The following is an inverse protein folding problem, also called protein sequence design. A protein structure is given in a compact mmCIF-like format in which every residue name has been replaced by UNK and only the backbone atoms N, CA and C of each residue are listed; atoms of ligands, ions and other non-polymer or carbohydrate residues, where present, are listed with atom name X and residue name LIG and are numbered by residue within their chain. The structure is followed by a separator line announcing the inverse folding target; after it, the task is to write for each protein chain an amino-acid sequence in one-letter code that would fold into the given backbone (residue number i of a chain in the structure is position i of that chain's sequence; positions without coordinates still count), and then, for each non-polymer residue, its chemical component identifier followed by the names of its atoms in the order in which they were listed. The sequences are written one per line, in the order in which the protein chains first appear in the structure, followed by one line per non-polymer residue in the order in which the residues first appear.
data_IF_838963204123
#
_entry.id   IF_838963204123
#
_cell.length_a   1.000
_cell.length_b   1.000
_cell.length_c   1.000
_cell.angle_alpha   90.00
_cell.angle_beta   90.00
_cell.angle_gamma   90.00
#
_symmetry.space_group_name_H-M   'P 1'
#
loop_
_entity.id
_entity.type
_entity.pdbx_description
1 polymer ?
2 non-polymer ?
3 non-polymer ?
4 water ?
#
# COMPACT_ATOMS: atom_id res chain seq x y z
N UNK A 1 4.24 21.59 13.77
CA UNK A 1 5.05 20.46 13.25
C UNK A 1 5.85 19.95 14.44
N UNK A 2 6.68 18.93 14.24
CA UNK A 2 7.71 18.56 15.21
C UNK A 2 9.01 18.37 14.44
N UNK A 3 9.99 17.73 15.07
CA UNK A 3 11.28 17.51 14.44
C UNK A 3 11.31 16.14 13.81
N UNK A 4 12.39 15.85 13.08
CA UNK A 4 12.60 14.55 12.49
C UNK A 4 13.60 13.74 13.34
N UNK A 5 13.06 12.81 14.12
CA UNK A 5 13.88 12.02 15.06
C UNK A 5 14.39 10.76 14.38
N UNK A 6 15.72 10.57 14.27
CA UNK A 6 16.22 9.34 13.66
C UNK A 6 15.61 8.10 14.30
N UNK A 7 15.34 7.06 13.50
CA UNK A 7 14.66 5.85 13.97
C UNK A 7 15.29 4.61 13.35
N UNK A 8 15.31 3.52 14.12
CA UNK A 8 15.68 2.21 13.64
C UNK A 8 14.69 1.18 14.16
N UNK A 9 14.46 0.14 13.37
CA UNK A 9 13.68 -0.98 13.85
C UNK A 9 14.55 -1.75 14.84
N UNK A 10 13.98 -1.98 16.02
CA UNK A 10 14.68 -2.63 17.14
C UNK A 10 13.66 -3.44 17.93
N UNK A 11 13.35 -4.63 17.44
CA UNK A 11 12.35 -5.43 18.12
C UNK A 11 12.99 -6.09 19.32
N UNK A 12 12.42 -5.86 20.52
CA UNK A 12 13.00 -6.47 21.72
C UNK A 12 13.14 -7.97 21.62
N UNK A 13 14.24 -8.49 22.15
CA UNK A 13 14.47 -9.93 22.15
C UNK A 13 13.31 -10.64 22.80
N UNK A 14 12.76 -10.04 23.85
CA UNK A 14 11.66 -10.65 24.58
C UNK A 14 10.41 -10.76 23.73
N UNK A 15 10.26 -9.86 22.77
CA UNK A 15 9.11 -9.88 21.86
C UNK A 15 9.27 -10.97 20.81
N UNK A 16 10.50 -11.10 20.32
CA UNK A 16 10.81 -12.19 19.44
C UNK A 16 10.56 -13.50 20.17
N UNK A 17 10.93 -13.54 21.45
CA UNK A 17 10.79 -14.73 22.28
C UNK A 17 9.32 -15.11 22.44
N UNK A 18 8.48 -14.12 22.73
CA UNK A 18 7.06 -14.44 22.89
C UNK A 18 6.46 -14.96 21.58
N UNK A 19 6.79 -14.30 20.47
CA UNK A 19 6.26 -14.74 19.19
C UNK A 19 6.54 -16.23 18.92
N UNK A 20 7.78 -16.67 19.12
CA UNK A 20 8.09 -18.08 18.97
C UNK A 20 7.22 -18.92 19.91
N UNK A 21 7.10 -18.46 21.15
CA UNK A 21 6.32 -19.13 22.18
C UNK A 21 4.90 -19.34 21.67
N UNK A 22 4.29 -18.24 21.23
CA UNK A 22 2.90 -18.29 20.80
C UNK A 22 2.72 -19.19 19.58
N UNK A 23 3.67 -19.13 18.66
CA UNK A 23 3.59 -20.02 17.52
C UNK A 23 3.62 -21.48 17.93
N UNK A 24 4.54 -21.84 18.84
CA UNK A 24 4.61 -23.21 19.35
C UNK A 24 3.29 -23.66 19.92
N UNK A 25 2.68 -22.76 20.67
CA UNK A 25 1.50 -23.07 21.47
C UNK A 25 0.17 -22.92 20.70
N UNK A 26 0.25 -22.70 19.39
CA UNK A 26 -0.98 -22.49 18.59
C UNK A 26 -1.97 -23.64 18.79
N UNK A 27 -3.20 -23.30 19.16
CA UNK A 27 -4.27 -24.29 19.11
C UNK A 27 -4.87 -24.30 17.72
N UNK A 28 -4.52 -25.32 16.96
CA UNK A 28 -4.91 -25.39 15.57
C UNK A 28 -6.37 -25.77 15.44
N UNK A 29 -7.14 -25.03 14.64
CA UNK A 29 -8.56 -25.35 14.50
C UNK A 29 -8.75 -26.55 13.59
N UNK A 30 -9.83 -27.26 13.84
CA UNK A 30 -10.20 -28.44 13.10
C UNK A 30 -11.17 -28.00 12.03
N UNK A 31 -10.70 -28.06 10.79
CA UNK A 31 -11.40 -27.51 9.62
C UNK A 31 -11.29 -28.53 8.48
N UNK A 32 -12.31 -28.56 7.64
CA UNK A 32 -12.29 -29.47 6.49
C UNK A 32 -11.36 -28.92 5.41
N UNK A 33 -10.67 -29.82 4.72
CA UNK A 33 -9.74 -29.39 3.68
C UNK A 33 -10.56 -29.13 2.41
N UNK A 34 -10.69 -27.84 2.06
CA UNK A 34 -11.37 -27.38 0.84
C UNK A 34 -10.45 -26.46 0.02
N UNK A 35 -9.15 -26.78 0.06
CA UNK A 35 -8.14 -25.95 -0.58
C UNK A 35 -8.07 -24.58 0.05
N UNK A 36 -8.07 -23.56 -0.78
CA UNK A 36 -8.03 -22.17 -0.34
C UNK A 36 -9.43 -21.51 -0.30
N UNK A 37 -10.47 -22.27 -0.63
CA UNK A 37 -11.81 -21.72 -0.92
C UNK A 37 -12.45 -20.99 0.25
N UNK A 38 -12.07 -21.38 1.46
CA UNK A 38 -12.67 -20.84 2.67
C UNK A 38 -11.68 -20.16 3.61
N UNK A 39 -10.45 -19.99 3.12
CA UNK A 39 -9.35 -19.47 3.91
C UNK A 39 -8.11 -20.33 3.71
N UNK A 40 -7.03 -19.98 4.38
CA UNK A 40 -5.78 -20.70 4.17
C UNK A 40 -5.92 -22.15 4.57
N UNK A 41 -5.43 -23.07 3.73
CA UNK A 41 -5.54 -24.47 4.13
C UNK A 41 -4.57 -24.86 5.24
N UNK A 42 -4.97 -25.84 6.04
CA UNK A 42 -4.18 -26.27 7.18
C UNK A 42 -2.74 -26.61 6.80
N UNK A 43 -2.55 -27.38 5.74
CA UNK A 43 -1.17 -27.81 5.40
C UNK A 43 -0.27 -26.60 5.20
N UNK A 44 -0.79 -25.61 4.50
CA UNK A 44 0.02 -24.49 4.09
C UNK A 44 0.35 -23.62 5.28
N UNK A 45 -0.65 -23.26 6.07
CA UNK A 45 -0.40 -22.29 7.10
C UNK A 45 0.43 -22.91 8.21
N UNK A 46 0.24 -24.20 8.42
CA UNK A 46 0.98 -24.88 9.47
C UNK A 46 2.48 -24.95 9.11
N UNK A 47 2.84 -25.38 7.90
CA UNK A 47 4.29 -25.38 7.56
C UNK A 47 4.80 -23.96 7.38
N UNK A 48 3.94 -23.01 7.09
CA UNK A 48 4.42 -21.64 7.02
C UNK A 48 4.72 -21.13 8.42
N UNK A 49 3.91 -21.54 9.39
CA UNK A 49 4.13 -21.09 10.75
C UNK A 49 5.33 -21.75 11.38
N UNK A 50 5.62 -22.99 10.99
CA UNK A 50 6.84 -23.67 11.48
C UNK A 50 8.02 -22.91 10.96
N UNK A 51 7.97 -22.53 9.69
CA UNK A 51 9.07 -21.76 9.12
C UNK A 51 9.24 -20.42 9.84
N UNK A 52 8.13 -19.74 10.05
CA UNK A 52 8.15 -18.46 10.74
C UNK A 52 8.80 -18.65 12.12
N UNK A 53 8.40 -19.71 12.82
CA UNK A 53 9.04 -20.14 14.07
C UNK A 53 10.55 -20.40 13.91
N UNK A 54 10.90 -21.28 12.99
CA UNK A 54 12.15 -22.01 13.05
C UNK A 54 13.20 -21.73 11.96
N UNK A 55 12.83 -21.00 10.91
CA UNK A 55 13.72 -20.72 9.80
C UNK A 55 13.88 -19.23 9.52
N UNK A 56 12.75 -18.52 9.50
CA UNK A 56 12.75 -17.08 9.25
C UNK A 56 13.65 -16.34 10.23
N UNK A 57 14.40 -15.37 9.70
CA UNK A 57 15.44 -14.63 10.46
C UNK A 57 15.02 -13.17 10.57
N UNK A 58 14.31 -12.83 11.66
CA UNK A 58 13.85 -11.45 11.83
C UNK A 58 15.03 -10.48 11.88
N UNK A 59 16.11 -10.83 12.56
CA UNK A 59 17.21 -9.86 12.67
C UNK A 59 17.80 -9.50 11.32
N UNK A 60 17.90 -10.48 10.43
CA UNK A 60 18.35 -10.20 9.07
C UNK A 60 17.37 -9.28 8.35
N UNK A 61 16.09 -9.52 8.57
CA UNK A 61 15.07 -8.68 7.97
C UNK A 61 15.17 -7.27 8.50
N UNK A 62 15.41 -7.18 9.80
CA UNK A 62 15.50 -5.91 10.49
C UNK A 62 16.68 -5.11 9.92
N UNK A 63 17.82 -5.77 9.75
CA UNK A 63 18.98 -5.10 9.15
C UNK A 63 18.70 -4.65 7.72
N UNK A 64 17.95 -5.43 6.96
CA UNK A 64 17.61 -5.03 5.60
C UNK A 64 16.74 -3.77 5.56
N UNK A 65 15.83 -3.59 6.51
CA UNK A 65 15.12 -2.33 6.60
C UNK A 65 16.02 -1.17 7.07
N UNK A 66 16.90 -1.45 8.03
CA UNK A 66 17.70 -0.40 8.67
C UNK A 66 18.89 0.06 7.86
N UNK A 67 19.11 -0.56 6.70
CA UNK A 67 20.08 0.03 5.78
C UNK A 67 19.61 1.42 5.29
N UNK A 68 18.39 1.80 5.67
CA UNK A 68 17.75 3.00 5.14
C UNK A 68 17.44 4.02 6.22
N UNK A 69 17.80 5.28 5.99
CA UNK A 69 17.50 6.28 7.01
C UNK A 69 16.02 6.36 7.26
N UNK A 70 15.66 6.31 8.54
CA UNK A 70 14.26 6.42 8.96
C UNK A 70 14.16 7.47 10.03
N UNK A 71 12.96 7.99 10.19
CA UNK A 71 12.65 9.07 11.08
C UNK A 71 11.25 8.88 11.59
N UNK A 72 10.98 9.44 12.76
CA UNK A 72 9.61 9.65 13.16
C UNK A 72 9.45 11.13 13.50
N UNK A 73 8.21 11.57 13.42
CA UNK A 73 7.89 12.93 13.80
C UNK A 73 6.48 12.91 14.37
N UNK A 74 5.94 14.09 14.65
CA UNK A 74 4.60 14.21 15.22
C UNK A 74 3.88 15.31 14.46
N UNK A 75 2.75 14.96 13.85
CA UNK A 75 2.01 15.84 12.96
C UNK A 75 0.53 15.66 13.25
N UNK A 76 -0.17 16.76 13.52
CA UNK A 76 -1.61 16.77 13.82
C UNK A 76 -1.96 15.64 14.77
N UNK A 77 -0.99 15.27 15.61
CA UNK A 77 -1.22 14.34 16.70
C UNK A 77 -1.12 12.86 16.39
N UNK A 78 -0.44 12.52 15.31
CA UNK A 78 0.04 11.16 15.10
C UNK A 78 1.53 11.17 15.08
N UNK A 79 2.11 10.09 15.59
CA UNK A 79 3.50 9.86 15.24
C UNK A 79 3.50 9.16 13.87
N UNK A 80 4.32 9.67 12.96
CA UNK A 80 4.46 9.12 11.65
C UNK A 80 5.90 8.75 11.42
N UNK A 81 6.08 7.48 11.07
CA UNK A 81 7.36 6.92 10.68
C UNK A 81 7.55 7.00 9.17
N UNK A 82 8.77 7.27 8.73
CA UNK A 82 9.04 7.22 7.29
C UNK A 82 10.50 6.90 6.99
N UNK A 83 10.69 6.22 5.86
CA UNK A 83 12.00 6.12 5.24
C UNK A 83 12.25 7.40 4.47
N UNK A 84 13.49 7.84 4.44
CA UNK A 84 13.83 9.01 3.63
C UNK A 84 15.17 8.68 2.99
N UNK A 85 15.11 8.35 1.71
CA UNK A 85 16.28 7.86 0.98
C UNK A 85 16.62 8.87 -0.10
N UNK A 86 17.68 9.63 0.18
CA UNK A 86 18.20 10.61 -0.77
C UNK A 86 19.01 9.96 -1.86
N UNK A 87 18.78 10.43 -3.09
CA UNK A 87 19.57 10.03 -4.23
C UNK A 87 20.96 10.67 -4.19
N UNK A 88 21.96 9.98 -4.76
CA UNK A 88 23.25 10.64 -5.00
C UNK A 88 23.16 11.69 -6.08
N UNK A 89 22.04 11.76 -6.78
CA UNK A 89 21.78 12.83 -7.76
C UNK A 89 21.09 13.96 -7.03
N UNK A 90 21.76 15.10 -6.84
CA UNK A 90 21.08 16.11 -6.02
C UNK A 90 19.81 16.65 -6.67
N UNK A 91 19.73 16.54 -7.99
CA UNK A 91 18.59 17.03 -8.75
C UNK A 91 17.53 15.95 -9.04
N UNK A 92 17.57 14.85 -8.31
CA UNK A 92 16.54 13.83 -8.41
C UNK A 92 15.18 14.42 -8.11
N UNK A 93 14.14 13.80 -8.65
CA UNK A 93 12.77 14.25 -8.43
C UNK A 93 12.29 13.64 -7.13
N UNK A 94 11.77 14.47 -6.21
CA UNK A 94 11.21 13.93 -4.97
C UNK A 94 9.87 13.22 -5.21
N UNK A 95 9.66 12.10 -4.53
CA UNK A 95 8.43 11.34 -4.65
C UNK A 95 8.10 10.74 -3.31
N UNK A 96 6.85 10.91 -2.89
CA UNK A 96 6.34 10.21 -1.71
C UNK A 96 5.53 9.01 -2.20
N UNK A 97 5.84 7.82 -1.65
CA UNK A 97 5.19 6.58 -2.03
C UNK A 97 4.47 6.07 -0.79
N UNK A 98 3.14 6.00 -0.89
CA UNK A 98 2.27 5.74 0.25
C UNK A 98 1.50 4.47 0.05
N UNK A 99 1.66 3.56 1.02
CA UNK A 99 1.00 2.26 0.97
C UNK A 99 -0.50 2.35 1.28
N UNK A 100 -1.19 1.22 1.21
CA UNK A 100 -2.63 1.15 1.49
C UNK A 100 -2.88 0.21 2.66
N UNK A 101 -4.12 -0.24 2.90
CA UNK A 101 -4.35 -1.32 3.90
C UNK A 101 -4.37 -2.63 3.13
N UNK A 102 -3.60 -3.65 3.54
CA UNK A 102 -2.77 -3.81 4.75
C UNK A 102 -1.30 -3.64 4.42
N UNK A 103 -0.85 -2.41 4.22
CA UNK A 103 0.45 -2.17 3.64
C UNK A 103 1.53 -1.85 4.63
N UNK A 104 2.78 -1.98 4.15
CA UNK A 104 3.98 -1.54 4.88
C UNK A 104 4.98 -0.98 3.88
N UNK A 105 5.96 -0.22 4.38
CA UNK A 105 7.05 0.15 3.45
C UNK A 105 7.89 -1.03 2.96
N UNK A 106 7.85 -2.23 3.55
CA UNK A 106 8.71 -3.29 3.03
C UNK A 106 8.20 -3.77 1.64
N UNK A 107 6.99 -3.37 1.26
CA UNK A 107 6.54 -3.54 -0.12
C UNK A 107 7.50 -2.92 -1.11
N UNK A 108 8.23 -1.91 -0.66
CA UNK A 108 8.99 -1.07 -1.59
C UNK A 108 10.49 -1.30 -1.55
N UNK A 109 10.94 -2.23 -0.73
CA UNK A 109 12.38 -2.42 -0.61
C UNK A 109 13.03 -2.63 -1.98
N UNK A 110 12.46 -3.50 -2.81
CA UNK A 110 13.10 -3.83 -4.09
C UNK A 110 13.12 -2.72 -5.13
N UNK A 111 12.35 -1.64 -4.94
CA UNK A 111 12.34 -0.52 -5.87
C UNK A 111 13.23 0.65 -5.42
N UNK A 112 13.70 0.59 -4.19
CA UNK A 112 14.42 1.73 -3.63
C UNK A 112 15.72 2.03 -4.31
N UNK A 113 16.56 1.03 -4.48
CA UNK A 113 17.84 1.22 -5.14
C UNK A 113 17.72 1.73 -6.56
N UNK A 114 16.93 1.03 -7.39
CA UNK A 114 16.84 1.48 -8.78
C UNK A 114 16.20 2.88 -8.92
N UNK A 115 15.27 3.23 -8.05
CA UNK A 115 14.68 4.56 -8.15
C UNK A 115 15.65 5.67 -7.71
N UNK A 116 16.38 5.41 -6.62
CA UNK A 116 17.25 6.43 -6.04
C UNK A 116 18.68 6.52 -6.64
N UNK A 117 19.28 5.40 -7.05
CA UNK A 117 20.62 5.40 -7.66
C UNK A 117 20.55 4.62 -8.97
N UNK A 118 19.85 5.19 -9.95
CA UNK A 118 19.76 4.54 -11.26
C UNK A 118 21.15 4.36 -11.87
N UNK A 119 22.03 5.32 -11.60
CA UNK A 119 23.38 5.29 -12.13
C UNK A 119 24.10 4.00 -11.84
N UNK A 120 23.92 3.50 -10.61
CA UNK A 120 24.61 2.31 -10.20
C UNK A 120 23.99 1.15 -10.93
N UNK A 121 22.68 1.20 -11.13
CA UNK A 121 22.01 0.02 -11.65
C UNK A 121 22.10 -0.05 -13.17
N UNK A 122 23.06 0.68 -13.72
CA UNK A 122 23.36 0.60 -15.15
C UNK A 122 22.43 1.51 -15.90
N UNK A 123 21.63 2.30 -15.16
CA UNK A 123 20.63 3.17 -15.75
C UNK A 123 21.02 4.63 -15.99
N UNK A 124 19.98 5.44 -16.21
CA UNK A 124 20.07 6.85 -16.61
C UNK A 124 20.00 7.75 -15.38
N UNK A 125 21.16 8.31 -14.94
CA UNK A 125 21.16 9.22 -13.80
C UNK A 125 20.07 10.31 -13.81
N UNK A 126 19.64 10.75 -14.99
CA UNK A 126 18.57 11.76 -15.07
C UNK A 126 17.25 11.25 -14.51
N UNK A 127 17.12 9.94 -14.41
CA UNK A 127 15.85 9.30 -14.02
C UNK A 127 15.70 9.11 -12.50
N UNK A 128 16.60 9.71 -11.73
CA UNK A 128 16.64 9.47 -10.28
C UNK A 128 15.52 10.16 -9.51
N UNK A 129 15.16 9.53 -8.40
CA UNK A 129 14.22 10.06 -7.44
C UNK A 129 14.84 10.16 -6.06
N UNK A 130 14.44 11.17 -5.31
CA UNK A 130 14.51 11.13 -3.85
C UNK A 130 13.20 10.53 -3.33
N UNK A 131 13.29 9.60 -2.36
CA UNK A 131 12.09 8.92 -1.84
C UNK A 131 11.76 9.18 -0.39
N UNK A 132 10.48 9.44 -0.18
CA UNK A 132 9.90 9.50 1.17
C UNK A 132 8.86 8.39 1.20
N UNK A 133 8.97 7.49 2.17
CA UNK A 133 8.09 6.33 2.23
C UNK A 133 7.51 6.22 3.64
N UNK A 134 6.40 6.96 3.89
CA UNK A 134 5.79 6.90 5.21
C UNK A 134 4.93 5.68 5.46
N UNK A 135 4.84 5.35 6.74
CA UNK A 135 3.83 4.42 7.22
C UNK A 135 2.61 5.24 7.67
N UNK A 136 1.43 4.86 7.20
CA UNK A 136 0.20 5.57 7.54
C UNK A 136 -0.01 5.70 9.05
N UNK A 137 -0.69 6.78 9.48
CA UNK A 137 -1.03 6.88 10.91
C UNK A 137 -1.69 5.58 11.42
N UNK A 138 -1.18 5.03 12.52
CA UNK A 138 -1.73 3.80 13.10
C UNK A 138 -1.27 2.50 12.49
N UNK A 139 -0.42 2.56 11.47
CA UNK A 139 0.04 1.36 10.77
C UNK A 139 1.50 1.06 11.12
N UNK A 140 1.77 -0.19 11.47
CA UNK A 140 3.13 -0.67 11.48
C UNK A 140 4.06 0.17 12.33
N UNK A 141 5.16 0.58 11.72
CA UNK A 141 6.22 1.28 12.45
C UNK A 141 5.81 2.70 12.88
N UNK A 142 4.70 3.22 12.36
CA UNK A 142 4.15 4.45 12.93
C UNK A 142 3.52 4.25 14.30
N UNK A 143 3.22 2.99 14.61
CA UNK A 143 2.68 2.65 15.91
C UNK A 143 1.19 2.88 16.02
N UNK A 144 0.59 2.31 17.08
CA UNK A 144 -0.86 2.47 17.18
C UNK A 144 -1.30 3.89 17.51
N UNK A 145 -2.56 4.19 17.24
CA UNK A 145 -3.11 5.51 17.53
C UNK A 145 -3.52 5.70 18.97
N UNK A 146 -3.41 6.93 19.45
CA UNK A 146 -3.93 7.23 20.75
C UNK A 146 -5.08 8.24 20.67
N UNK A 147 -5.37 8.74 19.49
CA UNK A 147 -6.71 9.27 19.22
C UNK A 147 -7.00 9.13 17.74
N UNK A 148 -8.27 9.31 17.40
CA UNK A 148 -8.79 8.94 16.09
C UNK A 148 -9.45 10.13 15.36
N UNK A 149 -10.15 9.82 14.28
CA UNK A 149 -10.61 10.83 13.34
C UNK A 149 -9.65 10.98 12.15
N UNK A 150 -8.84 9.96 11.87
CA UNK A 150 -7.92 9.99 10.72
C UNK A 150 -8.60 9.73 9.38
N UNK A 151 -9.48 10.65 9.01
CA UNK A 151 -10.15 10.57 7.72
C UNK A 151 -9.13 10.89 6.64
N UNK A 152 -9.51 10.59 5.40
CA UNK A 152 -8.61 10.79 4.26
C UNK A 152 -7.96 12.16 4.17
N UNK A 153 -8.79 13.19 4.28
CA UNK A 153 -8.33 14.54 4.09
C UNK A 153 -7.35 14.93 5.18
N UNK A 154 -7.47 14.27 6.31
CA UNK A 154 -6.53 14.53 7.36
C UNK A 154 -5.17 13.88 7.05
N UNK A 155 -5.19 12.67 6.51
CA UNK A 155 -3.94 12.00 6.11
C UNK A 155 -3.23 12.86 5.06
N UNK A 156 -4.01 13.26 4.05
CA UNK A 156 -3.42 14.05 2.97
C UNK A 156 -2.92 15.40 3.48
N UNK A 157 -3.69 16.08 4.36
CA UNK A 157 -3.21 17.32 4.99
C UNK A 157 -1.90 17.05 5.71
N UNK A 158 -1.76 15.88 6.34
CA UNK A 158 -0.53 15.58 7.09
C UNK A 158 0.64 15.36 6.15
N UNK A 159 0.38 14.69 5.04
CA UNK A 159 1.41 14.42 4.02
C UNK A 159 1.94 15.71 3.42
N UNK A 160 1.07 16.69 3.20
CA UNK A 160 1.53 17.94 2.62
C UNK A 160 2.46 18.65 3.61
N UNK A 161 2.08 18.57 4.88
CA UNK A 161 2.91 19.11 5.95
C UNK A 161 4.30 18.43 5.98
N UNK A 162 4.30 17.11 5.89
CA UNK A 162 5.54 16.35 5.94
C UNK A 162 6.46 16.74 4.82
N UNK A 163 5.94 16.80 3.60
CA UNK A 163 6.80 17.15 2.46
C UNK A 163 7.34 18.57 2.60
N UNK A 164 6.52 19.50 3.07
CA UNK A 164 7.02 20.86 3.26
C UNK A 164 8.12 20.88 4.34
N UNK A 165 7.91 20.15 5.42
CA UNK A 165 8.89 20.12 6.50
C UNK A 165 10.19 19.46 6.07
N UNK A 166 10.13 18.56 5.09
CA UNK A 166 11.33 17.90 4.57
C UNK A 166 12.08 18.74 3.53
N UNK A 167 11.45 19.81 3.09
CA UNK A 167 12.04 20.74 2.16
C UNK A 167 11.70 20.50 0.70
N UNK A 168 10.64 19.75 0.42
CA UNK A 168 10.32 19.40 -0.95
C UNK A 168 9.21 20.28 -1.56
N UNK A 169 9.64 21.22 -2.41
CA UNK A 169 8.77 22.24 -3.05
C UNK A 169 8.06 21.74 -4.31
N UNK A 170 8.54 20.63 -4.84
CA UNK A 170 8.05 20.06 -6.09
C UNK A 170 8.22 18.56 -5.91
N UNK A 171 7.11 17.82 -5.79
CA UNK A 171 7.19 16.38 -5.58
C UNK A 171 6.11 15.62 -6.33
N UNK A 172 6.33 14.33 -6.51
CA UNK A 172 5.31 13.43 -7.06
C UNK A 172 4.67 12.70 -5.90
N UNK A 173 3.35 12.60 -5.91
CA UNK A 173 2.64 11.75 -4.96
C UNK A 173 2.20 10.48 -5.66
N UNK A 174 2.68 9.33 -5.16
CA UNK A 174 2.45 8.02 -5.75
C UNK A 174 1.75 7.11 -4.74
N UNK A 175 0.81 6.30 -5.19
CA UNK A 175 0.34 5.19 -4.36
C UNK A 175 -0.85 4.49 -4.94
N UNK A 176 -1.28 3.43 -4.27
CA UNK A 176 -2.57 2.84 -4.53
C UNK A 176 -3.29 2.54 -3.23
N UNK A 177 -4.55 2.17 -3.36
CA UNK A 177 -5.40 1.91 -2.25
C UNK A 177 -5.40 3.13 -1.37
N UNK A 178 -5.25 3.10 -0.05
CA UNK A 178 -5.34 4.37 0.69
C UNK A 178 -4.35 5.42 0.15
N UNK A 179 -3.18 4.96 -0.29
CA UNK A 179 -2.17 5.82 -0.87
C UNK A 179 -2.56 6.52 -2.16
N UNK A 180 -3.44 5.91 -2.92
CA UNK A 180 -3.96 6.53 -4.15
C UNK A 180 -4.95 7.64 -3.81
N UNK A 181 -5.83 7.39 -2.85
CA UNK A 181 -6.76 8.43 -2.44
C UNK A 181 -5.99 9.59 -1.84
N UNK A 182 -4.98 9.27 -1.04
CA UNK A 182 -4.20 10.30 -0.40
C UNK A 182 -3.52 11.16 -1.46
N UNK A 183 -2.91 10.51 -2.45
CA UNK A 183 -2.27 11.25 -3.53
C UNK A 183 -3.27 12.09 -4.35
N UNK A 184 -4.44 11.53 -4.63
CA UNK A 184 -5.44 12.29 -5.36
C UNK A 184 -5.93 13.52 -4.60
N UNK A 185 -6.14 13.39 -3.29
CA UNK A 185 -6.55 14.54 -2.48
C UNK A 185 -5.44 15.58 -2.35
N UNK A 186 -4.18 15.14 -2.27
CA UNK A 186 -3.07 16.10 -2.32
C UNK A 186 -3.14 16.97 -3.55
N UNK A 187 -3.68 16.38 -4.62
CA UNK A 187 -3.99 17.12 -5.82
C UNK A 187 -4.82 18.35 -5.53
N UNK A 188 -5.73 18.20 -4.57
CA UNK A 188 -6.59 19.29 -4.17
C UNK A 188 -5.93 20.25 -3.18
N UNK A 189 -5.18 19.69 -2.25
CA UNK A 189 -4.50 20.48 -1.24
C UNK A 189 -3.19 21.15 -1.71
N UNK A 190 -2.35 20.43 -2.46
CA UNK A 190 -1.03 20.96 -2.92
C UNK A 190 -0.81 21.06 -4.40
N UNK A 191 -1.85 21.49 -5.13
CA UNK A 191 -1.71 21.53 -6.58
C UNK A 191 -0.37 22.13 -7.02
N UNK A 192 0.05 23.21 -6.36
CA UNK A 192 1.22 23.98 -6.81
C UNK A 192 2.56 23.33 -6.44
N UNK A 193 2.62 22.66 -5.30
CA UNK A 193 3.84 21.97 -4.86
C UNK A 193 3.97 20.59 -5.53
N UNK A 194 3.04 20.27 -6.46
CA UNK A 194 3.00 18.98 -7.15
C UNK A 194 3.54 18.97 -8.59
N UNK A 195 4.53 18.12 -8.82
CA UNK A 195 4.94 17.80 -10.20
C UNK A 195 3.90 16.90 -10.86
N UNK A 196 3.29 16.01 -10.07
CA UNK A 196 2.30 15.10 -10.62
C UNK A 196 1.86 14.08 -9.59
N UNK A 197 0.80 13.35 -9.94
CA UNK A 197 0.27 12.25 -9.16
C UNK A 197 0.34 10.99 -10.00
N UNK A 198 0.73 9.89 -9.37
CA UNK A 198 0.75 8.60 -10.03
C UNK A 198 0.04 7.54 -9.17
N UNK A 199 -0.94 6.87 -9.75
CA UNK A 199 -1.67 5.82 -9.06
C UNK A 199 -1.54 4.50 -9.80
N UNK A 200 -1.20 3.42 -9.09
CA UNK A 200 -1.10 2.10 -9.69
C UNK A 200 -2.33 1.20 -9.54
N UNK A 201 -3.29 1.68 -8.73
CA UNK A 201 -4.59 1.05 -8.52
C UNK A 201 -5.61 2.17 -8.63
N UNK A 202 -6.63 2.01 -9.45
CA UNK A 202 -7.60 3.08 -9.63
C UNK A 202 -9.02 2.55 -9.84
N UNK A 203 -9.92 2.87 -8.91
CA UNK A 203 -11.35 2.61 -9.04
C UNK A 203 -11.93 3.73 -9.93
N UNK A 204 -12.47 3.41 -11.11
CA UNK A 204 -13.28 4.40 -11.85
C UNK A 204 -14.79 4.20 -11.71
N UNK A 205 -15.46 5.13 -11.02
CA UNK A 205 -16.89 5.03 -10.78
C UNK A 205 -17.66 5.55 -11.98
N UNK A 206 -18.78 4.93 -12.28
CA UNK A 206 -19.78 5.58 -13.12
C UNK A 206 -20.33 6.79 -12.35
N UNK A 207 -20.82 7.81 -13.07
CA UNK A 207 -21.32 9.00 -12.38
C UNK A 207 -22.65 8.75 -11.69
N UNK A 208 -23.41 7.77 -12.19
CA UNK A 208 -24.83 7.67 -11.91
C UNK A 208 -25.80 8.28 -12.95
N UNK A 209 -25.28 8.86 -14.04
CA UNK A 209 -26.05 9.68 -15.07
C UNK A 209 -26.47 9.08 -16.45
N UNK A 210 -27.43 9.75 -17.21
CA UNK A 210 -27.94 9.27 -18.53
C UNK A 210 -26.89 8.99 -19.60
N UNK A 211 -25.95 9.89 -19.73
CA UNK A 211 -25.14 9.94 -20.95
C UNK A 211 -23.94 9.01 -21.01
N UNK A 212 -23.92 8.01 -20.13
CA UNK A 212 -22.64 7.37 -19.77
C UNK A 212 -22.55 5.85 -20.05
N UNK A 213 -23.05 5.03 -19.13
CA UNK A 213 -23.07 3.57 -19.33
C UNK A 213 -23.77 3.17 -20.62
N UNK A 214 -23.18 3.63 -21.72
CA UNK A 214 -23.78 3.57 -23.05
C UNK A 214 -22.65 3.72 -24.02
N UNK A 215 -21.84 4.74 -23.77
CA UNK A 215 -20.66 5.02 -24.56
C UNK A 215 -19.66 3.93 -24.31
N UNK A 216 -19.89 3.09 -23.29
CA UNK A 216 -18.84 2.19 -22.83
C UNK A 216 -18.84 0.87 -23.61
N UNK A 217 -17.74 0.64 -24.33
CA UNK A 217 -17.54 -0.62 -25.03
C UNK A 217 -17.79 -1.81 -24.08
N UNK A 218 -17.97 -2.99 -24.67
CA UNK A 218 -18.14 -4.21 -23.90
C UNK A 218 -16.92 -4.45 -23.02
N UNK A 219 -15.75 -4.05 -23.52
CA UNK A 219 -14.53 -4.28 -22.77
C UNK A 219 -14.50 -3.42 -21.50
N UNK A 220 -14.91 -2.16 -21.61
CA UNK A 220 -14.98 -1.33 -20.41
C UNK A 220 -15.96 -1.94 -19.45
N UNK A 221 -17.10 -2.42 -19.93
CA UNK A 221 -18.13 -2.91 -19.00
C UNK A 221 -17.55 -4.08 -18.22
N UNK A 222 -16.80 -4.95 -18.89
CA UNK A 222 -16.20 -6.10 -18.23
C UNK A 222 -15.14 -5.65 -17.22
N UNK A 223 -14.41 -4.60 -17.56
CA UNK A 223 -13.44 -4.04 -16.62
C UNK A 223 -14.17 -3.56 -15.37
N UNK A 224 -15.30 -2.89 -15.54
CA UNK A 224 -16.05 -2.47 -14.36
C UNK A 224 -16.56 -3.66 -13.57
N UNK A 225 -16.97 -4.70 -14.29
CA UNK A 225 -17.51 -5.90 -13.65
C UNK A 225 -16.50 -6.65 -12.79
N UNK A 226 -15.21 -6.54 -13.13
CA UNK A 226 -14.16 -7.24 -12.36
C UNK A 226 -14.38 -7.11 -10.86
N UNK A 227 -14.57 -5.87 -10.41
CA UNK A 227 -14.94 -5.53 -9.04
C UNK A 227 -15.88 -6.49 -8.32
N UNK A 228 -16.70 -7.24 -9.07
CA UNK A 228 -17.66 -8.15 -8.47
C UNK A 228 -17.02 -9.19 -7.60
N UNK A 229 -15.86 -9.68 -8.03
CA UNK A 229 -15.11 -10.70 -7.28
C UNK A 229 -14.60 -10.19 -5.91
N UNK A 230 -13.81 -9.12 -5.87
CA UNK A 230 -13.47 -8.51 -4.59
C UNK A 230 -14.72 -8.30 -3.74
N UNK A 231 -15.71 -7.67 -4.35
CA UNK A 231 -17.00 -7.43 -3.71
C UNK A 231 -17.64 -8.71 -3.12
N UNK A 232 -17.77 -9.73 -3.96
CA UNK A 232 -18.36 -11.03 -3.62
C UNK A 232 -17.62 -11.89 -2.62
N UNK A 233 -16.29 -11.87 -2.72
CA UNK A 233 -15.46 -12.90 -2.11
C UNK A 233 -14.39 -12.36 -1.21
N UNK A 234 -13.95 -11.13 -1.46
CA UNK A 234 -12.74 -10.62 -0.79
C UNK A 234 -12.98 -9.45 0.17
N UNK A 235 -14.23 -9.02 0.30
CA UNK A 235 -14.50 -7.83 1.09
C UNK A 235 -14.95 -8.05 2.53
N UNK A 236 -14.86 -9.27 3.04
CA UNK A 236 -15.20 -9.50 4.43
C UNK A 236 -14.30 -8.69 5.36
N UNK A 237 -12.99 -8.68 5.06
CA UNK A 237 -12.13 -7.90 5.95
C UNK A 237 -12.47 -6.41 5.98
N UNK A 238 -12.66 -5.82 4.80
CA UNK A 238 -13.06 -4.42 4.76
C UNK A 238 -14.41 -4.19 5.48
N UNK A 239 -15.38 -5.09 5.37
CA UNK A 239 -16.66 -4.84 6.00
C UNK A 239 -16.51 -4.91 7.51
N UNK A 240 -15.74 -5.88 7.95
CA UNK A 240 -15.45 -5.88 9.38
C UNK A 240 -14.73 -4.66 9.96
N UNK A 241 -13.67 -4.27 9.27
CA UNK A 241 -12.90 -3.13 9.73
C UNK A 241 -13.70 -1.79 9.59
N UNK A 242 -14.61 -1.77 8.63
CA UNK A 242 -15.42 -0.57 8.41
C UNK A 242 -16.47 -0.35 9.47
N UNK A 243 -16.76 -1.40 10.22
CA UNK A 243 -17.77 -1.38 11.29
C UNK A 243 -17.21 -1.62 12.71
N UNK A 244 -16.37 -2.63 12.85
CA UNK A 244 -15.86 -3.04 14.18
C UNK A 244 -14.32 -3.27 14.16
N UNK A 245 -13.56 -2.21 13.93
CA UNK A 245 -12.11 -2.41 13.84
C UNK A 245 -11.47 -2.80 15.18
N UNK A 246 -12.08 -2.41 16.31
CA UNK A 246 -11.59 -2.86 17.61
C UNK A 246 -11.76 -4.36 17.74
N UNK A 247 -12.90 -4.88 17.30
CA UNK A 247 -13.13 -6.31 17.34
C UNK A 247 -12.06 -7.06 16.53
N UNK A 248 -11.74 -6.55 15.34
CA UNK A 248 -10.65 -7.08 14.55
C UNK A 248 -9.33 -7.01 15.36
N UNK A 249 -9.09 -5.90 16.04
CA UNK A 249 -7.91 -5.80 16.90
C UNK A 249 -7.84 -6.94 17.90
N UNK A 250 -8.91 -7.20 18.62
CA UNK A 250 -8.85 -8.32 19.58
C UNK A 250 -8.61 -9.65 18.88
N UNK A 251 -9.01 -9.77 17.62
CA UNK A 251 -8.86 -11.00 16.87
C UNK A 251 -7.51 -11.15 16.19
N UNK A 252 -6.71 -10.09 16.20
CA UNK A 252 -5.37 -10.15 15.63
C UNK A 252 -4.27 -10.04 16.66
N UNK A 253 -4.58 -9.43 17.79
CA UNK A 253 -3.51 -8.95 18.67
C UNK A 253 -2.87 -10.00 19.56
N UNK A 254 -3.57 -11.10 19.79
CA UNK A 254 -3.26 -12.13 20.80
C UNK A 254 -3.04 -13.53 20.17
N UNK A 255 -2.91 -13.59 18.85
CA UNK A 255 -2.55 -14.85 18.19
C UNK A 255 -1.79 -14.60 16.89
N UNK A 256 -0.51 -14.97 16.82
CA UNK A 256 0.20 -14.69 15.57
C UNK A 256 -0.35 -15.50 14.38
N UNK A 257 -0.84 -16.72 14.61
CA UNK A 257 -1.44 -17.47 13.50
C UNK A 257 -2.72 -16.81 12.96
N UNK A 258 -3.46 -16.12 13.81
CA UNK A 258 -4.61 -15.35 13.33
C UNK A 258 -4.17 -14.18 12.44
N UNK A 259 -3.16 -13.46 12.91
CA UNK A 259 -2.60 -12.32 12.16
C UNK A 259 -2.11 -12.80 10.81
N UNK A 260 -1.49 -13.98 10.81
CA UNK A 260 -0.96 -14.58 9.59
C UNK A 260 -2.09 -15.00 8.63
N UNK A 261 -3.05 -15.76 9.17
CA UNK A 261 -4.18 -16.22 8.36
C UNK A 261 -4.93 -15.08 7.69
N UNK A 262 -5.15 -14.02 8.44
CA UNK A 262 -5.89 -12.88 7.96
C UNK A 262 -5.17 -12.26 6.77
N UNK A 263 -3.86 -12.06 6.91
CA UNK A 263 -3.12 -11.38 5.86
C UNK A 263 -2.79 -12.29 4.68
N UNK A 264 -2.78 -13.60 4.90
CA UNK A 264 -2.58 -14.51 3.78
C UNK A 264 -3.69 -14.37 2.75
N UNK A 265 -4.85 -13.89 3.18
CA UNK A 265 -5.93 -13.64 2.22
C UNK A 265 -5.44 -12.68 1.15
N UNK A 266 -4.78 -11.62 1.55
CA UNK A 266 -4.35 -10.62 0.56
C UNK A 266 -3.18 -11.13 -0.28
N UNK A 267 -2.27 -11.86 0.35
CA UNK A 267 -1.12 -12.38 -0.39
C UNK A 267 -1.44 -13.52 -1.33
N UNK A 268 -2.57 -14.20 -1.12
CA UNK A 268 -3.07 -15.20 -2.06
C UNK A 268 -3.89 -14.59 -3.18
N UNK A 269 -4.80 -13.68 -2.80
CA UNK A 269 -5.86 -13.28 -3.72
C UNK A 269 -5.77 -11.87 -4.25
N UNK A 270 -5.16 -10.96 -3.49
CA UNK A 270 -5.03 -9.58 -3.96
C UNK A 270 -3.78 -9.49 -4.85
N UNK A 271 -2.65 -9.97 -4.33
CA UNK A 271 -1.51 -10.29 -5.17
C UNK A 271 -1.92 -11.21 -6.29
N UNK A 272 -1.14 -11.18 -7.37
CA UNK A 272 -1.33 -12.08 -8.49
C UNK A 272 -0.58 -13.38 -8.32
N UNK A 273 -1.32 -14.43 -8.02
CA UNK A 273 -0.71 -15.72 -7.77
C UNK A 273 -1.35 -16.77 -8.66
N UNK A 274 -0.67 -17.90 -8.80
CA UNK A 274 -1.38 -19.10 -9.18
C UNK A 274 -1.54 -20.03 -7.98
N UNK A 275 -0.49 -20.75 -7.66
CA UNK A 275 -0.73 -21.84 -6.73
C UNK A 275 -0.63 -21.39 -5.26
N UNK A 276 0.13 -20.33 -4.99
CA UNK A 276 0.39 -19.89 -3.62
C UNK A 276 0.96 -18.48 -3.53
N UNK A 277 0.94 -17.87 -2.34
CA UNK A 277 1.50 -16.54 -2.09
C UNK A 277 2.94 -16.35 -2.62
N UNK A 278 3.82 -17.32 -2.40
CA UNK A 278 5.25 -17.14 -2.74
C UNK A 278 5.55 -17.08 -4.24
N UNK A 279 4.53 -17.30 -5.10
CA UNK A 279 4.68 -17.15 -6.57
C UNK A 279 4.63 -15.68 -6.93
N UNK A 280 4.17 -14.84 -6.00
CA UNK A 280 4.04 -13.40 -6.27
C UNK A 280 5.06 -12.61 -5.46
N UNK A 281 5.29 -13.04 -4.22
CA UNK A 281 6.11 -12.32 -3.26
C UNK A 281 6.97 -13.32 -2.46
N UNK A 282 8.28 -13.11 -2.39
CA UNK A 282 9.17 -13.98 -1.65
C UNK A 282 8.65 -14.26 -0.27
N UNK A 283 8.78 -15.50 0.20
CA UNK A 283 8.29 -15.91 1.52
C UNK A 283 8.83 -15.05 2.67
N UNK A 284 10.13 -14.70 2.62
CA UNK A 284 10.72 -13.95 3.74
C UNK A 284 10.29 -12.50 3.76
N UNK A 285 10.14 -11.92 2.58
CA UNK A 285 9.62 -10.56 2.47
C UNK A 285 8.18 -10.46 2.99
N UNK A 286 7.34 -11.40 2.55
CA UNK A 286 5.98 -11.48 3.07
C UNK A 286 5.97 -11.60 4.60
N UNK A 287 6.79 -12.51 5.15
CA UNK A 287 6.81 -12.68 6.60
C UNK A 287 7.35 -11.45 7.33
N UNK A 288 8.22 -10.69 6.66
CA UNK A 288 8.70 -9.44 7.24
C UNK A 288 7.55 -8.44 7.40
N UNK A 289 6.82 -8.27 6.31
CA UNK A 289 5.60 -7.43 6.28
C UNK A 289 4.60 -7.84 7.37
N UNK A 290 4.29 -9.13 7.43
CA UNK A 290 3.32 -9.63 8.42
C UNK A 290 3.87 -9.48 9.85
N UNK A 291 5.12 -9.86 10.07
CA UNK A 291 5.75 -9.69 11.39
C UNK A 291 5.72 -8.22 11.82
N UNK A 292 5.85 -7.29 10.88
CA UNK A 292 5.75 -5.88 11.25
C UNK A 292 4.40 -5.56 11.93
N UNK A 293 3.31 -6.08 11.39
CA UNK A 293 2.01 -5.94 12.04
C UNK A 293 2.00 -6.61 13.40
N UNK A 294 2.55 -7.81 13.48
CA UNK A 294 2.56 -8.52 14.77
C UNK A 294 3.35 -7.80 15.85
N UNK A 295 4.59 -7.42 15.53
CA UNK A 295 5.45 -6.86 16.57
C UNK A 295 5.00 -5.47 17.02
N UNK A 296 4.53 -4.65 16.06
CA UNK A 296 4.11 -3.31 16.38
C UNK A 296 2.72 -3.30 16.99
N UNK A 297 2.03 -4.44 16.94
CA UNK A 297 0.70 -4.60 17.57
C UNK A 297 -0.26 -3.57 16.99
N UNK A 298 -0.21 -3.46 15.68
CA UNK A 298 -1.06 -2.51 14.92
C UNK A 298 -2.11 -3.19 14.03
N UNK A 299 -2.65 -4.31 14.51
CA UNK A 299 -3.68 -4.97 13.73
C UNK A 299 -4.94 -4.16 13.90
N UNK A 300 -5.21 -3.82 15.15
CA UNK A 300 -6.36 -2.98 15.48
C UNK A 300 -6.22 -1.53 15.08
N UNK A 301 -5.07 -0.91 15.30
CA UNK A 301 -4.93 0.50 14.93
C UNK A 301 -5.07 0.65 13.41
N UNK A 302 -4.49 -0.29 12.66
CA UNK A 302 -4.57 -0.21 11.19
C UNK A 302 -5.98 -0.46 10.68
N UNK A 303 -6.73 -1.34 11.35
CA UNK A 303 -8.11 -1.61 10.98
C UNK A 303 -8.95 -0.34 11.05
N UNK A 304 -8.57 0.62 11.90
CA UNK A 304 -9.38 1.83 12.06
C UNK A 304 -9.51 2.54 10.75
N UNK A 305 -8.57 2.31 9.85
CA UNK A 305 -8.63 3.05 8.59
C UNK A 305 -9.93 2.90 7.81
N UNK A 306 -10.55 1.75 7.83
CA UNK A 306 -11.75 1.60 7.01
C UNK A 306 -12.94 2.18 7.63
N UNK A 307 -12.94 2.19 8.94
CA UNK A 307 -14.00 2.82 9.68
C UNK A 307 -13.95 4.30 9.37
N UNK A 308 -12.75 4.86 9.34
CA UNK A 308 -12.59 6.30 9.13
C UNK A 308 -12.87 6.66 7.67
N UNK A 309 -12.49 5.74 6.78
CA UNK A 309 -12.56 5.99 5.35
C UNK A 309 -13.84 5.44 4.73
N UNK A 310 -14.81 5.10 5.58
CA UNK A 310 -16.06 4.54 5.08
C UNK A 310 -16.58 5.19 3.79
N UNK A 311 -16.70 6.52 3.74
CA UNK A 311 -17.35 7.10 2.55
C UNK A 311 -16.67 6.79 1.21
N UNK A 312 -15.40 6.43 1.29
CA UNK A 312 -14.59 6.20 0.12
C UNK A 312 -14.56 4.76 -0.25
N UNK A 313 -15.02 3.90 0.66
CA UNK A 313 -14.78 2.49 0.44
C UNK A 313 -15.59 1.97 -0.74
N UNK A 314 -15.00 1.03 -1.45
CA UNK A 314 -15.74 0.46 -2.59
C UNK A 314 -16.97 -0.34 -2.13
N UNK A 315 -17.08 -0.69 -0.84
CA UNK A 315 -18.31 -1.37 -0.35
C UNK A 315 -19.46 -0.44 0.08
N UNK A 316 -19.22 0.86 0.06
CA UNK A 316 -20.23 1.84 0.43
C UNK A 316 -20.83 2.46 -0.84
N UNK A 317 -19.98 2.63 -1.85
CA UNK A 317 -20.44 3.19 -3.12
C UNK A 317 -19.46 2.98 -4.24
N UNK A 318 -19.98 2.65 -5.43
CA UNK A 318 -19.19 2.67 -6.65
C UNK A 318 -19.63 3.77 -7.59
N UNK A 319 -20.55 4.62 -7.14
CA UNK A 319 -21.19 5.59 -8.02
C UNK A 319 -20.90 7.04 -7.61
N UNK A 320 -20.55 7.86 -8.59
CA UNK A 320 -20.43 9.30 -8.39
C UNK A 320 -19.18 9.88 -9.02
N UNK A 321 -19.26 11.14 -9.44
CA UNK A 321 -18.10 11.87 -9.94
C UNK A 321 -17.23 12.29 -8.77
N UNK A 322 -15.93 12.24 -8.98
CA UNK A 322 -14.99 12.84 -8.02
C UNK A 322 -14.71 14.28 -8.42
N UNK A 323 -14.20 15.09 -7.49
CA UNK A 323 -13.85 16.46 -7.87
C UNK A 323 -12.84 16.46 -9.02
N UNK A 324 -12.93 17.48 -9.85
CA UNK A 324 -12.06 17.56 -11.03
C UNK A 324 -10.65 17.88 -10.60
N UNK A 325 -9.71 17.08 -11.13
CA UNK A 325 -8.30 17.23 -10.79
C UNK A 325 -7.53 17.58 -12.03
N UNK A 326 -6.65 18.57 -11.89
CA UNK A 326 -5.96 19.13 -13.04
C UNK A 326 -4.46 18.97 -12.90
N UNK A 327 -4.03 18.27 -11.87
CA UNK A 327 -2.62 18.04 -11.68
C UNK A 327 -2.22 16.98 -12.71
N UNK A 328 -1.02 17.11 -13.31
CA UNK A 328 -0.63 16.06 -14.24
C UNK A 328 -0.66 14.74 -13.54
N UNK A 329 -1.30 13.80 -14.19
CA UNK A 329 -1.50 12.53 -13.58
C UNK A 329 -1.12 11.39 -14.51
N UNK A 330 -0.65 10.33 -13.86
CA UNK A 330 -0.33 9.07 -14.50
C UNK A 330 -1.01 7.88 -13.82
N UNK A 331 -1.45 6.95 -14.66
CA UNK A 331 -2.08 5.70 -14.24
C UNK A 331 -1.26 4.52 -14.76
N UNK A 332 -1.01 3.55 -13.88
CA UNK A 332 -0.56 2.23 -14.30
C UNK A 332 -1.60 1.21 -13.93
N UNK A 333 -1.96 0.36 -14.89
CA UNK A 333 -2.99 -0.64 -14.72
C UNK A 333 -2.31 -2.00 -14.64
N UNK A 334 -2.43 -2.60 -13.46
CA UNK A 334 -1.91 -3.94 -13.23
C UNK A 334 -3.03 -4.98 -13.35
N UNK A 335 -2.76 -6.08 -14.08
CA UNK A 335 -3.85 -7.01 -14.44
C UNK A 335 -4.45 -7.79 -13.28
N UNK A 336 -3.71 -7.94 -12.19
CA UNK A 336 -4.25 -8.62 -11.02
C UNK A 336 -4.89 -7.66 -10.03
N UNK A 337 -4.97 -6.39 -10.39
CA UNK A 337 -5.56 -5.40 -9.50
C UNK A 337 -7.04 -5.72 -9.36
N UNK A 338 -7.53 -5.48 -8.16
CA UNK A 338 -8.87 -5.84 -7.78
C UNK A 338 -9.94 -4.95 -8.44
N UNK A 339 -9.56 -3.72 -8.76
CA UNK A 339 -10.36 -2.87 -9.61
C UNK A 339 -9.61 -2.58 -10.90
N UNK A 340 -10.37 -2.42 -11.97
CA UNK A 340 -9.86 -2.25 -13.31
C UNK A 340 -10.47 -0.97 -13.88
N UNK A 341 -9.62 0.06 -14.08
CA UNK A 341 -10.14 1.37 -14.48
C UNK A 341 -10.33 1.58 -15.97
N UNK A 342 -11.39 2.32 -16.28
CA UNK A 342 -11.74 2.68 -17.65
C UNK A 342 -11.23 4.10 -17.91
N UNK A 343 -10.36 4.32 -18.91
CA UNK A 343 -9.73 5.64 -19.07
C UNK A 343 -10.77 6.73 -19.37
N UNK A 344 -11.82 6.41 -20.10
CA UNK A 344 -12.79 7.48 -20.40
C UNK A 344 -13.51 7.97 -19.13
N UNK A 345 -13.67 7.09 -18.15
CA UNK A 345 -14.28 7.48 -16.87
C UNK A 345 -13.26 8.26 -16.03
N UNK A 346 -12.00 7.86 -16.12
CA UNK A 346 -10.93 8.63 -15.48
C UNK A 346 -10.80 10.02 -16.13
N UNK A 347 -10.85 10.09 -17.46
CA UNK A 347 -10.72 11.36 -18.19
C UNK A 347 -11.88 12.32 -17.89
N UNK A 348 -13.01 11.75 -17.47
CA UNK A 348 -14.17 12.56 -17.11
C UNK A 348 -13.80 13.51 -15.98
N UNK A 349 -13.04 13.01 -15.03
CA UNK A 349 -12.75 13.77 -13.83
C UNK A 349 -11.34 14.36 -13.81
N UNK A 350 -10.40 13.69 -14.47
CA UNK A 350 -8.98 14.12 -14.50
C UNK A 350 -8.70 14.84 -15.80
N UNK A 351 -8.31 16.10 -15.70
CA UNK A 351 -8.20 16.94 -16.88
C UNK A 351 -6.84 16.80 -17.52
N UNK A 352 -5.90 16.17 -16.85
CA UNK A 352 -4.53 16.13 -17.37
C UNK A 352 -3.83 14.80 -17.10
N UNK A 353 -4.45 13.71 -17.53
CA UNK A 353 -3.77 12.41 -17.58
C UNK A 353 -2.79 12.42 -18.74
N UNK A 354 -1.51 12.39 -18.40
CA UNK A 354 -0.48 12.44 -19.42
C UNK A 354 0.23 11.11 -19.60
N UNK A 355 -0.14 10.12 -18.81
CA UNK A 355 0.52 8.82 -18.87
C UNK A 355 -0.47 7.74 -18.42
N UNK A 356 -0.59 6.71 -19.25
CA UNK A 356 -1.48 5.60 -18.93
C UNK A 356 -0.82 4.31 -19.40
N UNK A 357 -0.58 3.43 -18.43
CA UNK A 357 0.19 2.24 -18.64
C UNK A 357 -0.65 1.03 -18.40
N UNK A 358 -0.59 0.09 -19.31
CA UNK A 358 -1.19 -1.20 -19.05
C UNK A 358 -0.10 -2.25 -19.04
N UNK A 359 0.21 -2.69 -17.83
CA UNK A 359 1.23 -3.72 -17.59
C UNK A 359 0.62 -5.12 -17.82
N UNK A 360 1.48 -6.14 -17.94
CA UNK A 360 1.08 -7.49 -18.39
C UNK A 360 0.96 -8.50 -17.25
N UNK A 361 1.54 -8.17 -16.09
CA UNK A 361 1.74 -9.09 -14.97
C UNK A 361 1.66 -8.26 -13.72
N UNK A 362 1.27 -8.88 -12.60
CA UNK A 362 1.24 -8.24 -11.30
C UNK A 362 -0.13 -7.83 -10.79
N UNK A 363 -0.33 -7.90 -9.47
CA UNK A 363 -1.59 -7.56 -8.82
C UNK A 363 -1.55 -6.35 -7.90
N UNK A 364 -2.30 -6.47 -6.83
CA UNK A 364 -2.54 -5.40 -5.88
C UNK A 364 -1.27 -4.77 -5.30
N UNK A 365 -0.27 -5.59 -4.97
CA UNK A 365 0.96 -5.09 -4.36
C UNK A 365 1.98 -4.86 -5.47
N UNK A 366 1.65 -3.94 -6.38
CA UNK A 366 2.29 -3.90 -7.68
C UNK A 366 3.82 -3.81 -7.61
N UNK A 367 4.33 -2.87 -6.83
CA UNK A 367 5.77 -2.69 -6.68
C UNK A 367 6.47 -3.91 -6.04
N UNK A 368 5.81 -4.49 -5.05
CA UNK A 368 6.37 -5.62 -4.35
C UNK A 368 6.40 -6.83 -5.25
N UNK A 369 5.35 -6.97 -6.06
CA UNK A 369 5.19 -8.15 -6.90
C UNK A 369 6.02 -8.08 -8.19
N UNK A 370 6.15 -6.86 -8.72
CA UNK A 370 6.83 -6.67 -10.00
C UNK A 370 7.67 -5.39 -9.99
N UNK A 371 8.72 -5.40 -9.21
CA UNK A 371 9.45 -4.16 -9.00
C UNK A 371 10.08 -3.60 -10.28
N UNK A 372 10.54 -4.46 -11.19
CA UNK A 372 11.16 -3.97 -12.41
C UNK A 372 10.20 -3.22 -13.30
N UNK A 373 8.99 -3.75 -13.42
CA UNK A 373 7.87 -3.08 -14.10
C UNK A 373 7.63 -1.72 -13.51
N UNK A 374 7.53 -1.72 -12.19
CA UNK A 374 7.06 -0.54 -11.49
C UNK A 374 8.11 0.56 -11.65
N UNK A 375 9.37 0.19 -11.50
CA UNK A 375 10.48 1.12 -11.71
C UNK A 375 10.43 1.71 -13.12
N UNK A 376 10.30 0.86 -14.13
CA UNK A 376 10.30 1.31 -15.51
C UNK A 376 9.14 2.29 -15.71
N UNK A 377 7.99 1.92 -15.15
CA UNK A 377 6.81 2.70 -15.33
C UNK A 377 6.96 4.06 -14.66
N UNK A 378 7.51 4.09 -13.45
CA UNK A 378 7.67 5.37 -12.77
C UNK A 378 8.69 6.26 -13.49
N UNK A 379 9.77 5.68 -13.97
CA UNK A 379 10.74 6.47 -14.72
C UNK A 379 10.13 7.08 -15.97
N UNK A 380 9.31 6.32 -16.68
CA UNK A 380 8.68 6.84 -17.88
C UNK A 380 7.78 8.03 -17.49
N UNK A 381 6.96 7.84 -16.48
CA UNK A 381 6.09 8.93 -16.04
C UNK A 381 6.88 10.20 -15.74
N UNK A 382 7.95 10.03 -14.97
CA UNK A 382 8.88 11.12 -14.58
C UNK A 382 9.44 11.84 -15.80
N UNK A 383 9.70 11.09 -16.86
CA UNK A 383 10.19 11.69 -18.10
C UNK A 383 9.15 12.57 -18.74
N UNK A 384 7.96 12.01 -18.83
CA UNK A 384 6.81 12.70 -19.41
C UNK A 384 6.52 14.00 -18.66
N UNK A 385 6.59 13.98 -17.33
CA UNK A 385 6.43 15.22 -16.56
C UNK A 385 7.46 16.23 -17.05
N UNK A 386 8.73 15.86 -16.92
CA UNK A 386 9.85 16.77 -17.16
C UNK A 386 9.76 17.54 -18.49
N UNK A 387 8.95 17.04 -19.42
CA UNK A 387 8.71 17.74 -20.68
C UNK A 387 7.54 18.72 -20.63
N UNK A 388 6.74 18.66 -19.56
CA UNK A 388 5.55 19.50 -19.45
C UNK A 388 5.89 20.97 -19.19
#
# INVERSE_FOLDING_TARGET
SNAMRPFQVQIPQADIDDLKRRLSETRWPELVDVGWSRGAPLSYIKELAEYWRDGFDWRAAERRINQYPQFTTEIDGATIHFLHVRSPEPDATPMVITHGWPGTPVEFLDIIGPLTDPRAHGGDPADAFHLVIPSLPGFGLSGPLKSAGWELGRIAMAWSKLMASLGYERYIAQGGDIGAFTSLLLGAIDPSHLAGIHVNLLQTNLSGEPGELETLSDADKARLAVSERFLDDLSGPMKMQSTRPHTIGYMLNDSPVAQLAYLLEMFKHWAQTENVPEDAVDRDLMLTHISLFWFTATGGSAAQAHYELKPFLPITSLIGRSPTLDVPMGVAVYPGALFQPVRSLAERDFKQIVHWAELDRGGHFSAMEEPDLFVDDLRTFNRTLKKL
#
